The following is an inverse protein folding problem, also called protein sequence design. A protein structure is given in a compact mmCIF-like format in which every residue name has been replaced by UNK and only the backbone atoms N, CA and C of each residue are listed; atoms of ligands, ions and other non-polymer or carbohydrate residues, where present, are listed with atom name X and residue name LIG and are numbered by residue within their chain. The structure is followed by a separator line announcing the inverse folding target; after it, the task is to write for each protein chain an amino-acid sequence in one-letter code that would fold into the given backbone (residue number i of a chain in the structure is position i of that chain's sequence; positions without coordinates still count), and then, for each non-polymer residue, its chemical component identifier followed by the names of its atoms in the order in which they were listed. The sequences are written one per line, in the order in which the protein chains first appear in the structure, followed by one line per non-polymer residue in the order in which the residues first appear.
data_IF_193386563745
#
_entry.id   IF_193386563745
#
_cell.length_a   1.000
_cell.length_b   1.000
_cell.length_c   1.000
_cell.angle_alpha   90.00
_cell.angle_beta   90.00
_cell.angle_gamma   90.00
#
_symmetry.space_group_name_H-M   'P 1'
#
loop_
_entity.id
_entity.type
_entity.pdbx_description
1 polymer ?
#
# COMPACT_ATOMS: atom_id res chain seq x y z
N UNK A 1 20.50 18.13 5.88
CA UNK A 1 19.29 16.79 5.67
C UNK A 1 18.34 17.25 5.60
N UNK A 2 17.86 17.99 4.56
CA UNK A 2 16.43 18.99 5.30
C UNK A 2 15.21 18.36 4.36
N UNK A 3 15.45 17.10 4.32
CA UNK A 3 14.46 16.55 3.15
C UNK A 3 14.01 15.29 3.80
N UNK A 4 14.34 14.57 5.20
CA UNK A 4 13.56 13.49 5.21
C UNK A 4 13.13 13.99 6.68
N UNK A 5 12.03 13.00 7.51
CA UNK A 5 11.57 13.45 8.58
C UNK A 5 11.33 11.79 8.83
N UNK A 6 11.47 11.36 10.14
CA UNK A 6 10.98 10.09 10.69
C UNK A 6 9.94 10.68 11.78
N UNK A 7 8.91 9.88 11.56
CA UNK A 7 7.74 10.15 12.65
C UNK A 7 7.71 8.80 13.76
N UNK A 8 7.67 8.95 14.48
CA UNK A 8 7.36 7.63 15.33
C UNK A 8 5.83 7.43 16.17
N UNK A 9 4.99 6.85 15.48
CA UNK A 9 3.74 7.04 15.41
C UNK A 9 2.90 5.68 14.74
N UNK A 10 1.85 5.11 15.22
CA UNK A 10 1.37 4.09 15.02
C UNK A 10 0.59 4.42 13.51
N UNK A 11 0.47 3.89 12.43
CA UNK A 11 0.13 3.57 11.10
C UNK A 11 -1.41 3.90 10.87
N UNK A 12 -1.82 3.30 12.34
CA UNK A 12 -3.45 2.71 12.30
C UNK A 12 -3.99 4.33 12.75
N UNK A 13 -3.14 5.47 12.89
CA UNK A 13 -3.93 7.12 13.21
C UNK A 13 -3.13 8.04 12.07
N UNK A 14 -3.42 7.81 11.24
CA UNK A 14 -3.31 8.75 10.01
C UNK A 14 -3.35 10.21 10.41
N UNK A 15 -3.96 11.00 11.15
CA UNK A 15 -4.07 12.30 11.63
C UNK A 15 -2.56 12.70 12.53
N UNK A 16 -2.36 11.68 13.42
CA UNK A 16 -1.27 12.04 13.70
C UNK A 16 -0.14 11.89 12.70
N UNK A 17 0.28 10.42 12.31
CA UNK A 17 1.31 10.86 11.06
C UNK A 17 1.14 11.82 10.19
N UNK A 18 0.27 12.44 9.49
CA UNK A 18 0.09 13.46 8.75
C UNK A 18 0.45 14.69 9.19
N UNK A 19 -0.19 14.91 10.65
CA UNK A 19 0.18 16.03 11.89
C UNK A 19 1.74 16.46 12.21
N UNK A 20 2.38 15.26 11.81
CA UNK A 20 3.89 15.60 11.83
C UNK A 20 4.78 15.44 10.28
N UNK A 21 3.76 14.49 9.63
CA UNK A 21 4.62 14.75 8.53
C UNK A 21 4.60 16.08 7.50
N UNK A 22 3.07 17.21 7.61
CA UNK A 22 3.12 18.01 7.27
C UNK A 22 4.56 19.15 7.69
N UNK A 23 5.25 18.87 8.46
CA UNK A 23 6.41 19.97 8.63
C UNK A 23 7.32 19.43 7.22
N UNK A 24 7.13 18.69 6.88
CA UNK A 24 8.13 18.46 5.63
C UNK A 24 7.23 18.08 4.12
N UNK A 25 5.80 17.51 4.28
CA UNK A 25 5.29 17.67 3.07
C UNK A 25 4.30 18.97 2.84
N UNK A 26 4.45 19.44 1.56
CA UNK A 26 3.49 20.40 0.77
C UNK A 26 2.56 19.68 0.57
N UNK A 27 0.98 19.51 1.39
CA UNK A 27 -0.30 19.11 0.99
C UNK A 27 -0.73 19.40 -0.55
N UNK A 28 -0.29 20.41 -1.12
CA UNK A 28 -0.64 20.98 -2.66
C UNK A 28 -0.35 20.59 -3.86
N UNK A 29 0.77 19.55 -3.09
CA UNK A 29 1.62 19.06 -4.64
C UNK A 29 1.18 17.26 -4.32
N UNK A 30 1.29 16.73 -5.27
CA UNK A 30 1.19 15.12 -5.48
C UNK A 30 2.32 14.55 -4.60
N UNK A 31 1.94 13.90 -4.24
CA UNK A 31 2.62 12.81 -3.09
C UNK A 31 2.73 11.53 -3.73
N UNK A 32 4.06 10.63 -2.94
CA UNK A 32 3.50 8.76 -3.40
C UNK A 32 3.19 8.25 -1.82
N UNK A 33 2.63 7.65 -1.66
CA UNK A 33 2.36 6.99 -0.47
C UNK A 33 2.50 5.39 -0.22
N UNK A 34 3.47 4.82 0.28
CA UNK A 34 4.14 3.39 0.25
C UNK A 34 3.71 2.82 0.87
N UNK A 35 2.53 1.98 0.70
CA UNK A 35 2.16 1.25 1.73
C UNK A 35 2.52 -0.33 1.73
N UNK A 36 3.81 -0.98 1.82
CA UNK A 36 4.55 -2.15 1.16
C UNK A 36 4.29 -3.08 2.69
N UNK A 37 3.83 -4.14 2.50
CA UNK A 37 4.23 -5.00 3.51
C UNK A 37 3.57 -4.48 5.16
N UNK A 38 2.86 -3.76 5.30
CA UNK A 38 2.34 -2.98 6.27
C UNK A 38 0.72 -3.51 6.58
N UNK A 39 -0.42 -3.70 5.60
CA UNK A 39 -1.61 -3.83 6.48
C UNK A 39 -2.39 -5.17 6.56
N UNK A 40 -1.42 -5.99 5.94
CA UNK A 40 -1.87 -7.56 7.37
C UNK A 40 -1.23 -7.75 8.06
N UNK A 41 -0.56 -6.73 8.80
CA UNK A 41 -0.19 -6.81 10.64
C UNK A 41 -1.65 -6.22 11.17
N UNK A 42 -2.57 -5.83 10.62
CA UNK A 42 -4.05 -5.50 10.89
C UNK A 42 -5.13 -6.34 10.74
N UNK A 43 -6.04 -6.79 11.88
CA UNK A 43 -6.89 -7.32 11.81
C UNK A 43 -8.46 -6.48 10.96
N UNK A 44 -9.27 -7.40 10.41
CA UNK A 44 -10.35 -6.71 9.28
C UNK A 44 -11.47 -5.30 10.23
N UNK A 45 -11.36 -5.91 11.66
CA UNK A 45 -11.80 -5.13 12.58
C UNK A 45 -11.49 -3.82 12.59
N UNK A 46 -9.93 -3.82 12.18
CA UNK A 46 -9.02 -2.36 12.06
C UNK A 46 -9.59 -1.54 11.19
N UNK A 47 -9.97 -1.91 10.19
CA UNK A 47 -10.25 -1.46 9.22
C UNK A 47 -9.01 -0.38 8.03
N UNK A 48 -7.96 -1.78 7.67
CA UNK A 48 -6.90 -0.96 6.78
C UNK A 48 -6.83 -0.81 5.84
N UNK A 49 -8.16 -0.91 4.85
CA UNK A 49 -8.02 -0.41 3.67
C UNK A 49 -9.19 1.36 3.73
N UNK A 50 -9.68 1.54 5.02
CA UNK A 50 -9.76 3.00 5.34
C UNK A 50 -9.25 3.46 6.32
N UNK A 51 -8.33 3.28 6.77
CA UNK A 51 -6.94 3.96 7.04
C UNK A 51 -6.27 4.32 5.86
N UNK A 52 -5.62 3.32 5.07
CA UNK A 52 -5.01 3.94 3.99
C UNK A 52 -5.63 4.94 2.98
N UNK A 53 -6.93 4.69 2.90
CA UNK A 53 -7.89 5.70 2.30
C UNK A 53 -8.18 7.06 2.86
N UNK A 54 -7.91 6.86 4.18
CA UNK A 54 -7.53 8.37 4.95
C UNK A 54 -6.54 8.71 4.62
N UNK A 55 -4.79 8.16 4.63
CA UNK A 55 -4.31 8.59 4.26
C UNK A 55 -4.04 9.37 2.84
N UNK A 56 -4.55 8.97 1.59
CA UNK A 56 -5.04 9.38 0.22
C UNK A 56 -5.95 10.36 0.29
N UNK A 57 -6.65 10.63 1.12
CA UNK A 57 -7.67 11.81 1.01
C UNK A 57 -7.42 12.70 1.63
N UNK A 58 -6.11 12.82 2.44
CA UNK A 58 -5.63 13.68 2.87
C UNK A 58 -4.55 14.73 1.53
N UNK A 59 -4.87 14.38 0.07
CA UNK A 59 -3.43 15.16 -0.47
C UNK A 59 -4.77 15.08 -1.79
N UNK A 60 -4.52 16.13 -2.93
CA UNK A 60 -5.39 16.25 -3.81
C UNK A 60 -5.36 14.94 -5.06
N UNK A 61 -4.35 14.45 -5.10
CA UNK A 61 -4.18 13.46 -5.78
C UNK A 61 -2.58 13.03 -5.96
N UNK A 62 -2.10 11.85 -5.99
CA UNK A 62 -0.62 11.03 -5.78
C UNK A 62 -0.95 9.67 -6.67
N UNK A 63 0.23 9.32 -5.70
CA UNK A 63 0.52 7.44 -6.09
C UNK A 63 0.21 6.70 -4.67
N UNK A 64 -0.38 5.77 -5.25
CA UNK A 64 -0.05 4.21 -3.58
C UNK A 64 1.22 3.47 -4.46
N UNK A 65 2.31 3.45 -4.06
CA UNK A 65 2.82 1.72 -4.33
C UNK A 65 2.17 0.80 -2.85
N UNK A 66 1.71 0.11 -2.81
CA UNK A 66 0.89 -1.01 -1.93
C UNK A 66 1.27 -2.75 -2.53
N UNK A 67 1.61 -3.23 -0.90
CA UNK A 67 1.58 -4.39 -1.45
C UNK A 67 1.12 -4.99 -0.11
N UNK A 68 0.42 -6.52 -0.22
CA UNK A 68 -0.04 -7.46 1.13
C UNK A 68 0.33 -8.53 0.37
N UNK A 69 0.36 -9.41 1.83
CA UNK A 69 0.21 -10.91 1.82
C UNK A 69 -1.25 -11.22 1.38
N UNK A 70 -1.28 -12.40 0.51
CA UNK A 70 -2.58 -13.16 0.08
C UNK A 70 -1.83 -14.66 0.27
N UNK A 71 -3.60 -15.57 0.60
CA UNK A 71 -3.32 -16.50 1.35
C UNK A 71 -4.02 -17.72 0.21
N UNK A 72 -4.47 -16.98 -0.52
CA UNK A 72 -5.74 -18.47 -1.88
C UNK A 72 -5.01 -18.45 -2.79
N UNK A 73 -3.82 -18.25 -2.93
CA UNK A 73 -2.98 -18.66 -4.50
C UNK A 73 -1.50 -19.05 -3.69
N UNK A 74 -2.03 -19.61 -2.06
CA UNK A 74 -0.64 -20.12 -1.49
C UNK A 74 -0.84 -21.79 -1.27
N UNK A 75 -0.19 -22.57 -2.13
CA UNK A 75 0.08 -23.98 -1.70
C UNK A 75 -0.69 -24.32 0.44
N UNK A 76 -1.65 -25.13 0.35
CA UNK A 76 -1.82 -24.68 1.76
C UNK A 76 -0.30 -25.54 2.75
N UNK A 77 0.86 -26.34 2.35
CA UNK A 77 1.74 -26.77 2.98
C UNK A 77 2.42 -25.35 3.29
N UNK A 78 2.64 -24.56 1.92
CA UNK A 78 3.38 -23.38 2.37
C UNK A 78 2.79 -22.47 3.02
N UNK A 79 1.18 -22.08 3.08
CA UNK A 79 0.73 -21.55 4.25
C UNK A 79 0.80 -21.71 5.29
N UNK A 80 0.62 -23.15 5.92
CA UNK A 80 1.00 -23.82 7.41
C UNK A 80 2.22 -23.56 7.56
N UNK A 81 3.40 -23.39 6.76
CA UNK A 81 4.64 -22.84 6.95
C UNK A 81 4.92 -21.63 7.02
N UNK A 82 4.45 -20.61 6.53
CA UNK A 82 4.47 -19.44 6.78
C UNK A 82 3.50 -19.27 8.05
N UNK A 83 2.42 -19.44 8.55
CA UNK A 83 1.53 -19.53 9.72
C UNK A 83 2.34 -20.00 10.75
N UNK A 84 3.57 -20.82 10.84
CA UNK A 84 4.54 -21.48 11.55
C UNK A 84 5.36 -20.83 12.08
N UNK A 85 6.14 -19.88 11.26
CA UNK A 85 7.27 -18.35 11.10
C UNK A 85 6.72 -17.89 11.86
N UNK A 86 5.41 -17.28 11.57
CA UNK A 86 4.82 -15.87 12.07
C UNK A 86 4.56 -15.80 13.67
N UNK A 87 3.84 -16.84 14.14
CA UNK A 87 3.42 -17.66 15.73
C UNK A 87 4.70 -17.67 16.03
N UNK A 88 6.12 -18.37 15.71
CA UNK A 88 7.38 -18.53 16.20
C UNK A 88 7.94 -16.73 16.44
N UNK A 89 7.23 -15.92 15.74
CA UNK A 89 7.76 -14.64 16.27
C UNK A 89 6.76 -13.60 16.48
N UNK A 90 5.80 -14.20 17.62
CA UNK A 90 4.81 -13.00 17.82
C UNK A 90 4.61 -12.31 17.25
N UNK A 91 4.54 -12.06 15.71
CA UNK A 91 4.29 -11.02 14.77
C UNK A 91 2.62 -11.95 14.18
N UNK A 92 1.53 -11.61 14.55
CA UNK A 92 0.18 -11.70 13.65
C UNK A 92 0.11 -11.58 12.39
N UNK A 93 0.12 -12.36 11.57
CA UNK A 93 0.09 -11.35 9.97
C UNK A 93 -1.64 -12.20 9.88
N UNK A 94 -2.45 -11.22 8.91
CA UNK A 94 -3.56 -11.55 8.64
C UNK A 94 -3.76 -11.34 6.90
N UNK A 95 -3.56 -12.20 6.48
CA UNK A 95 -3.14 -12.51 5.22
C UNK A 95 -4.82 -12.87 4.46
N UNK A 96 -4.78 -11.67 3.02
CA UNK A 96 -5.99 -11.66 2.64
C UNK A 96 -6.04 -12.38 0.78
N UNK A 97 -7.69 -13.12 1.00
CA UNK A 97 -7.79 -12.99 -0.82
C UNK A 97 -7.37 -12.19 -1.13
N UNK A 98 -6.92 -12.83 -2.94
CA UNK A 98 -6.83 -11.72 -4.02
C UNK A 98 -7.78 -10.83 -4.11
N UNK A 99 -8.98 -11.17 -4.30
CA UNK A 99 -10.29 -10.49 -4.49
C UNK A 99 -10.40 -9.47 -2.74
N UNK A 100 -10.52 -9.75 -1.44
CA UNK A 100 -10.37 -8.91 -0.75
C UNK A 100 -9.55 -7.98 -0.80
N UNK A 101 -8.13 -8.28 -1.33
CA UNK A 101 -6.99 -7.40 -1.72
C UNK A 101 -7.31 -6.27 -2.41
N UNK A 102 -8.02 -6.71 -3.91
CA UNK A 102 -8.69 -5.86 -4.81
C UNK A 102 -9.42 -4.78 -4.71
N UNK A 103 -10.73 -5.30 -3.39
CA UNK A 103 -11.65 -4.53 -3.11
C UNK A 103 -10.38 -3.09 -2.58
N UNK A 104 -9.71 -3.15 -1.56
CA UNK A 104 -9.01 -2.42 -0.92
C UNK A 104 -8.33 -1.12 -2.43
N UNK A 105 -8.22 -1.47 -3.39
CA UNK A 105 -7.61 -0.15 -4.70
C UNK A 105 -9.07 0.10 -5.39
N UNK A 106 -10.17 -0.39 -4.49
CA UNK A 106 -11.30 0.22 -5.59
C UNK A 106 -11.57 1.76 -5.33
N UNK A 107 -11.84 2.04 -6.57
CA UNK A 107 -11.71 3.75 -7.14
C UNK A 107 -10.81 4.56 -7.48
N UNK A 108 -9.08 3.44 -7.66
CA UNK A 108 -8.29 3.89 -7.47
C UNK A 108 -7.84 3.47 -9.12
N UNK A 109 -7.15 4.74 -10.14
CA UNK A 109 -6.68 4.05 -10.76
C UNK A 109 -5.30 3.36 -10.83
N UNK A 110 -5.57 2.07 -11.16
CA UNK A 110 -4.27 1.23 -10.86
C UNK A 110 -3.82 0.59 -12.22
N UNK A 111 -2.63 0.70 -12.15
CA UNK A 111 -1.43 1.05 -13.43
C UNK A 111 -1.46 -0.47 -13.96
N UNK A 112 -1.03 -0.58 -15.12
CA UNK A 112 -0.45 -2.15 -15.63
C UNK A 112 0.69 -2.02 -14.86
N UNK A 113 0.95 -3.14 -14.31
CA UNK A 113 0.12 -4.38 -15.33
C UNK A 113 -0.99 -4.95 -14.02
N UNK A 114 -1.65 -4.33 -13.39
CA UNK A 114 -2.51 -4.08 -12.34
C UNK A 114 -2.19 -4.67 -10.80
N UNK A 115 -2.92 -5.52 -10.06
CA UNK A 115 -2.51 -6.66 -9.29
C UNK A 115 -2.11 -7.65 -9.33
N UNK A 116 -0.62 -8.16 -9.39
CA UNK A 116 0.17 -8.99 -9.86
C UNK A 116 0.78 -9.38 -8.26
N UNK A 117 1.65 -10.33 -8.90
CA UNK A 117 2.48 -11.12 -7.33
C UNK A 117 3.70 -10.01 -7.32
N UNK A 118 4.23 -9.69 -6.63
CA UNK A 118 5.55 -8.75 -6.21
C UNK A 118 6.40 -8.55 -7.57
N UNK A 119 7.18 -10.12 -7.62
CA UNK A 119 7.93 -9.95 -8.12
C UNK A 119 8.04 -10.02 -10.03
N UNK A 120 6.61 -10.02 -10.14
CA UNK A 120 5.99 -9.58 -11.35
C UNK A 120 5.91 -8.11 -11.84
N UNK A 121 6.06 -7.45 -11.04
CA UNK A 121 5.16 -5.77 -11.04
C UNK A 121 6.58 -5.07 -11.99
N UNK A 122 6.11 -5.19 -13.17
CA UNK A 122 7.29 -4.63 -14.17
C UNK A 122 8.67 -5.18 -14.20
N UNK A 123 9.22 -6.25 -14.23
CA UNK A 123 10.24 -7.72 -13.98
C UNK A 123 10.61 -7.46 -15.24
N UNK A 124 12.15 -7.23 -15.28
CA UNK A 124 12.72 -7.43 -16.56
C UNK A 124 13.01 -9.33 -17.23
N UNK A 125 11.66 -9.62 -16.95
CA UNK A 125 12.06 -11.30 -17.03
C UNK A 125 12.78 -12.14 -16.17
N UNK A 126 13.56 -11.24 -14.92
CA UNK A 126 14.32 -12.23 -13.80
C UNK A 126 13.24 -12.72 -12.93
N UNK A 127 12.78 -13.68 -12.91
CA UNK A 127 12.04 -14.84 -12.16
C UNK A 127 13.18 -15.02 -11.12
N UNK A 128 12.58 -14.10 -9.90
CA UNK A 128 13.23 -14.08 -8.74
C UNK A 128 12.36 -15.13 -7.82
N UNK A 129 13.11 -16.15 -6.82
CA UNK A 129 12.61 -16.91 -5.97
C UNK A 129 12.40 -16.10 -4.48
N UNK A 130 11.19 -15.71 -4.80
CA UNK A 130 10.65 -15.15 -3.25
C UNK A 130 10.30 -16.05 -2.17
N UNK A 131 10.70 -17.16 -2.22
CA UNK A 131 10.29 -18.28 -1.22
C UNK A 131 8.98 -18.21 -0.66
N UNK A 132 8.34 -18.85 0.49
CA UNK A 132 7.00 -19.10 0.42
C UNK A 132 6.15 -18.30 0.83
N UNK A 133 6.72 -17.11 1.15
CA UNK A 133 5.77 -15.65 0.74
C UNK A 133 4.85 -15.38 -0.52
N UNK A 134 3.56 -15.25 0.06
CA UNK A 134 3.23 -14.54 -1.32
C UNK A 134 2.55 -13.37 -1.11
N UNK A 135 2.85 -12.40 -1.77
CA UNK A 135 3.03 -10.72 -2.22
C UNK A 135 2.12 -10.81 -2.96
N UNK A 136 0.85 -9.86 -3.25
CA UNK A 136 0.15 -9.19 -4.53
C UNK A 136 0.76 -7.67 -4.17
N UNK A 137 1.07 -7.50 -5.65
CA UNK A 137 1.46 -5.47 -5.32
C UNK A 137 0.60 -4.85 -6.73
N UNK A 138 0.17 -3.42 -5.88
CA UNK A 138 0.07 -2.67 -7.27
C UNK A 138 0.86 -1.24 -7.18
N UNK A 139 0.86 -0.75 -8.24
CA UNK A 139 0.58 0.60 -8.34
C UNK A 139 -0.41 1.30 -8.75
N UNK A 140 -1.19 2.29 -8.31
CA UNK A 140 -2.62 3.16 -8.46
C UNK A 140 -2.29 4.49 -8.13
N UNK A 141 -2.65 5.27 -8.52
CA UNK A 141 -3.09 6.96 -9.25
C UNK A 141 -4.44 6.84 -8.46
N UNK A 142 -4.00 7.97 -7.34
CA UNK A 142 -5.58 8.84 -6.94
C UNK A 142 -5.24 10.08 -7.02
N UNK A 143 -6.94 10.46 -6.81
CA UNK A 143 -7.13 11.88 -7.14
C UNK A 143 -7.22 12.57 -8.62
N UNK A 144 -7.30 13.93 -8.65
CA UNK A 144 -7.29 14.17 -9.66
C UNK A 144 -6.25 15.75 -9.69
N UNK A 145 -5.80 16.02 -10.45
CA UNK A 145 -4.95 17.62 -10.39
C UNK A 145 -6.25 17.88 -11.61
N UNK A 146 -6.84 19.26 -11.58
CA UNK A 146 -6.97 20.02 -12.25
C UNK A 146 -6.14 21.16 -13.00
N UNK A 147 -5.04 20.48 -13.85
CA UNK A 147 -4.29 21.50 -14.42
C UNK A 147 -4.79 22.60 -15.49
N UNK A 148 -5.17 24.03 -14.47
CA UNK A 148 -5.28 25.02 -14.95
C UNK A 148 -4.49 25.42 -15.74
N UNK A 149 -4.69 25.60 -17.18
CA UNK A 149 -3.94 25.99 -18.40
C UNK A 149 -3.78 27.56 -17.97
N UNK A 150 -2.51 28.20 -18.20
CA UNK A 150 -2.60 29.56 -17.95
C UNK A 150 -3.14 30.41 -19.40
N UNK A 151 -4.11 29.06 -19.99
CA UNK A 151 -4.85 29.45 -21.59
C UNK A 151 -6.16 29.97 -21.22
N UNK A 152 -6.46 29.15 -20.21
CA UNK A 152 -8.10 29.75 -19.47
C UNK A 152 -8.45 31.08 -18.99
N UNK A 153 -7.05 31.93 -18.53
CA UNK A 153 -7.35 32.71 -17.85
C UNK A 153 -7.00 34.38 -18.80
N UNK A 154 -7.21 34.08 -19.96
CA UNK A 154 -7.34 35.36 -21.20
C UNK A 154 -8.61 35.90 -21.21
#
# INVERSE_FOLDING_TARGET
MDNVLLVHADARDPARVLNEARELLDESKPVCIVATALLHLWRNDENPAGVLHEYMRAFPAGYLVFSHCCWDKVEPAKLARLRAIYQRYFMPIYPRTAAEIAVMLDGLDVQEPGLVEASQWRSNDRRIDVGDAYFLAAVAKFGQYVVTSARDAA
#
